data_IF_331152495780
#
_entry.id   IF_331152495780
#
_cell.length_a   1.000
_cell.length_b   1.000
_cell.length_c   1.000
_cell.angle_alpha   90.00
_cell.angle_beta   90.00
_cell.angle_gamma   90.00
#
_symmetry.space_group_name_H-M   'P 1'
#
loop_
_entity.id
_entity.type
_entity.pdbx_description
1 polymer ?
#
# COMPACT_ATOMS: atom_id res chain seq x y z
N UNK A 1 48.61 22.97 12.09
CA UNK A 1 47.44 22.55 13.16
C UNK A 1 46.20 23.38 12.19
N UNK A 2 46.21 23.92 10.36
CA UNK A 2 45.32 23.84 10.12
C UNK A 2 44.82 22.62 9.44
N UNK A 3 45.28 21.71 8.65
CA UNK A 3 45.07 20.70 8.17
C UNK A 3 44.36 19.76 8.49
N UNK A 4 44.42 19.60 9.68
CA UNK A 4 43.75 17.99 10.73
C UNK A 4 42.07 18.86 10.48
N UNK A 5 41.85 20.31 10.87
CA UNK A 5 40.52 20.59 10.81
C UNK A 5 39.64 20.92 9.84
N UNK A 6 40.41 20.91 8.56
CA UNK A 6 39.95 20.98 7.08
C UNK A 6 39.76 19.58 6.71
N UNK A 7 40.58 18.39 7.24
CA UNK A 7 40.01 17.26 6.91
C UNK A 7 38.70 16.66 8.28
N UNK A 8 38.77 17.07 9.38
CA UNK A 8 37.56 16.59 9.96
C UNK A 8 36.53 17.20 9.70
N UNK A 9 36.40 18.68 9.34
CA UNK A 9 35.18 19.45 8.23
C UNK A 9 34.75 18.67 7.45
N UNK A 10 35.45 18.32 6.39
CA UNK A 10 34.77 17.82 4.74
C UNK A 10 34.82 16.09 5.14
N UNK A 11 35.23 15.35 6.60
CA UNK A 11 34.50 14.01 7.05
C UNK A 11 33.19 14.12 7.86
N UNK A 12 33.16 15.34 8.35
CA UNK A 12 31.44 15.57 8.77
C UNK A 12 30.81 16.16 7.97
N UNK A 13 31.13 17.08 7.07
CA UNK A 13 30.23 17.48 6.07
C UNK A 13 29.49 15.93 5.06
N UNK A 14 30.48 15.15 4.68
CA UNK A 14 30.21 14.13 4.06
C UNK A 14 29.58 13.36 4.82
N UNK A 15 29.62 12.94 6.11
CA UNK A 15 28.70 11.99 7.00
C UNK A 15 27.26 12.72 6.96
N UNK A 16 27.04 13.92 7.50
CA UNK A 16 25.84 14.97 6.74
C UNK A 16 25.33 14.38 5.90
N UNK A 17 26.07 14.94 4.35
CA UNK A 17 25.05 14.46 3.45
C UNK A 17 25.26 13.37 3.01
N UNK A 18 25.66 11.90 3.43
CA UNK A 18 25.24 10.87 3.49
C UNK A 18 23.71 10.32 4.47
N UNK A 19 23.67 10.89 5.43
CA UNK A 19 22.81 10.86 6.36
C UNK A 19 21.78 11.67 5.72
N UNK A 20 21.29 12.66 5.20
CA UNK A 20 20.79 13.43 4.28
C UNK A 20 20.15 12.76 3.51
N UNK A 21 20.94 12.02 2.84
CA UNK A 21 20.98 11.27 1.19
C UNK A 21 20.02 9.93 1.68
N UNK A 22 20.27 9.38 2.88
CA UNK A 22 19.70 7.83 3.64
C UNK A 22 18.23 8.57 3.90
N UNK A 23 18.07 9.63 5.02
CA UNK A 23 17.31 10.51 5.05
C UNK A 23 16.18 10.98 3.83
N UNK A 24 16.86 10.90 2.97
CA UNK A 24 15.63 11.27 1.37
C UNK A 24 15.07 9.82 1.04
N UNK A 25 16.07 8.86 0.92
CA UNK A 25 15.86 7.71 0.54
C UNK A 25 14.64 6.74 1.11
N UNK A 26 14.60 7.26 2.50
CA UNK A 26 13.17 6.77 3.53
C UNK A 26 11.93 7.01 3.13
N UNK A 27 12.01 8.17 2.16
CA UNK A 27 10.43 8.83 1.74
C UNK A 27 10.02 8.20 0.95
N UNK A 28 11.13 7.06 -0.25
CA UNK A 28 10.30 6.38 -1.46
C UNK A 28 9.60 4.72 -1.33
N UNK A 29 9.83 4.65 -0.17
CA UNK A 29 9.21 3.28 1.13
C UNK A 29 7.98 2.72 0.66
N UNK A 30 7.11 3.53 0.01
CA UNK A 30 5.50 3.47 0.14
C UNK A 30 5.33 3.83 -0.89
N UNK A 31 5.42 3.55 -2.17
CA UNK A 31 4.87 3.39 -3.11
C UNK A 31 4.36 1.84 -4.03
N UNK A 32 3.95 1.06 -3.26
CA UNK A 32 3.46 0.33 -3.29
C UNK A 32 2.38 0.70 -4.32
N UNK A 33 2.29 -0.36 -5.78
CA UNK A 33 1.45 0.12 -7.06
C UNK A 33 0.03 -0.29 -6.77
N UNK A 34 -0.90 0.78 -6.31
CA UNK A 34 -2.15 0.05 -5.97
C UNK A 34 -2.89 0.23 -7.30
N UNK A 35 -4.02 -0.70 -7.30
CA UNK A 35 -5.29 -0.44 -8.12
C UNK A 35 -5.85 1.21 -8.56
N UNK A 36 -5.66 1.51 -9.49
CA UNK A 36 -6.51 2.95 -9.14
C UNK A 36 -7.94 3.05 -8.73
N UNK A 37 -7.59 4.34 -7.69
CA UNK A 37 -8.68 4.16 -6.85
C UNK A 37 -9.21 3.45 -5.79
N UNK A 38 -8.03 2.60 -5.29
CA UNK A 38 -7.73 1.93 -4.23
C UNK A 38 -7.06 2.52 -3.10
N UNK A 39 -7.25 2.83 -2.28
CA UNK A 39 -6.07 2.90 -1.11
C UNK A 39 -6.01 2.10 0.22
N UNK A 40 -4.90 1.67 1.58
CA UNK A 40 -4.61 1.10 1.89
C UNK A 40 -5.12 1.92 3.58
N UNK A 41 -6.05 1.88 5.06
CA UNK A 41 -6.41 2.11 5.68
C UNK A 41 -6.41 1.36 6.76
N UNK A 42 -6.56 1.95 8.30
CA UNK A 42 -6.45 1.46 9.21
C UNK A 42 -8.20 1.54 10.14
N UNK A 43 -8.64 0.65 10.49
CA UNK A 43 -9.88 0.76 11.35
C UNK A 43 -10.18 -0.21 12.36
N UNK A 44 -9.70 0.57 13.55
CA UNK A 44 -10.25 -0.56 15.16
C UNK A 44 -9.17 -0.95 15.07
N UNK A 45 -7.78 -1.21 14.69
CA UNK A 45 -6.26 -1.38 14.60
C UNK A 45 -6.12 -2.83 12.89
N UNK A 46 -7.32 -2.96 12.61
CA UNK A 46 -6.88 -3.67 11.71
C UNK A 46 -6.43 -2.94 10.21
N UNK A 47 -5.95 -3.76 9.49
CA UNK A 47 -5.93 -3.59 7.97
C UNK A 47 -6.72 -3.76 7.02
N UNK A 48 -7.71 -2.41 6.36
CA UNK A 48 -8.52 -2.14 5.99
C UNK A 48 -7.68 -1.57 4.27
N UNK A 49 -8.27 -2.42 3.40
CA UNK A 49 -8.10 -1.88 1.71
C UNK A 49 -9.18 -1.79 1.13
N UNK A 50 -9.47 -0.23 1.00
CA UNK A 50 -10.58 0.08 0.23
C UNK A 50 -10.55 0.61 -0.84
N UNK A 51 -11.09 0.05 -1.86
CA UNK A 51 -11.45 -0.03 -3.19
C UNK A 51 -12.97 0.55 -3.76
N UNK A 52 -13.92 1.23 -3.17
CA UNK A 52 -15.33 1.63 -3.35
C UNK A 52 -15.02 2.94 -4.45
N UNK A 53 -16.29 2.28 -5.26
CA UNK A 53 -16.40 3.03 -6.66
C UNK A 53 -14.89 3.90 -7.26
N UNK A 54 -14.28 2.33 -7.78
CA UNK A 54 -13.36 2.88 -8.20
C UNK A 54 -13.48 2.24 -9.70
N UNK A 55 -14.54 1.88 -9.93
CA UNK A 55 -14.81 1.15 -11.90
C UNK A 55 -14.18 -0.55 -11.72
N UNK A 56 -13.70 -0.90 -10.90
CA UNK A 56 -13.42 -2.37 -11.06
C UNK A 56 -14.22 -3.13 -11.77
N UNK A 57 -13.61 -3.90 -12.67
CA UNK A 57 -13.88 -4.62 -13.96
C UNK A 57 -13.82 -6.10 -12.96
N UNK A 58 -13.15 -6.51 -12.33
CA UNK A 58 -12.59 -7.94 -11.26
C UNK A 58 -11.99 -7.42 -10.22
N UNK A 59 -12.15 -8.51 -9.40
CA UNK A 59 -11.07 -8.10 -8.07
C UNK A 59 -9.83 -8.41 -8.22
N UNK A 60 -9.40 -6.75 -7.68
CA UNK A 60 -7.37 -6.92 -7.73
C UNK A 60 -6.94 -8.20 -7.50
N UNK A 61 -6.18 -8.23 -7.75
CA UNK A 61 -4.54 -9.40 -7.58
C UNK A 61 -3.82 -9.03 -6.27
N UNK A 62 -3.51 -7.98 -6.88
CA UNK A 62 -3.00 -7.05 -5.70
C UNK A 62 -2.62 -6.38 -4.41
N UNK A 63 -3.83 -7.13 -3.57
CA UNK A 63 -4.34 -6.98 -2.42
C UNK A 63 -3.24 -7.85 -1.31
N UNK A 64 -2.76 -6.77 -0.28
CA UNK A 64 -1.91 -7.49 0.52
C UNK A 64 -2.44 -8.67 1.46
N UNK A 65 -1.61 -9.47 1.41
CA UNK A 65 -2.32 -10.83 2.28
C UNK A 65 -2.68 -10.97 3.94
N UNK A 66 -2.30 -9.61 4.22
CA UNK A 66 -2.56 -9.31 5.74
C UNK A 66 -3.75 -7.83 5.87
N UNK A 67 -4.60 -8.02 4.81
CA UNK A 67 -5.33 -7.24 4.71
C UNK A 67 -6.93 -8.02 5.57
N UNK A 68 -7.43 -7.26 6.44
CA UNK A 68 -8.49 -7.63 7.34
C UNK A 68 -10.04 -7.29 7.05
N UNK A 69 -9.46 -6.29 6.19
CA UNK A 69 -11.26 -5.63 5.84
C UNK A 69 -11.12 -5.16 4.17
N UNK A 70 -12.11 -5.78 3.32
CA UNK A 70 -11.85 -5.67 2.42
C UNK A 70 -13.05 -4.80 2.06
N UNK A 71 -13.12 -3.36 0.97
CA UNK A 71 -14.39 -3.12 0.24
C UNK A 71 -14.13 -2.88 -0.97
N UNK A 72 -15.07 -3.65 -2.11
CA UNK A 72 -14.83 -3.57 -3.18
C UNK A 72 -16.52 -2.77 -3.32
N UNK A 73 -17.31 -2.51 -2.86
CA UNK A 73 -18.57 -1.74 -3.38
C UNK A 73 -18.45 -0.94 -4.49
N UNK A 74 -19.72 -0.99 -4.71
CA UNK A 74 -20.05 0.45 -5.67
C UNK A 74 -18.83 -0.29 -6.92
N UNK A 75 -19.02 -0.94 -7.56
CA UNK A 75 -18.30 -1.32 -8.51
C UNK A 75 -18.50 -2.50 -9.65
N UNK A 76 -18.20 -2.54 -10.88
CA UNK A 76 -18.87 -3.37 -11.99
C UNK A 76 -18.40 -5.12 -12.08
N UNK A 77 -18.11 -4.99 -10.92
CA UNK A 77 -17.63 -6.48 -11.07
C UNK A 77 -18.48 -7.62 -11.50
N UNK A 78 -18.97 -8.24 -12.50
CA UNK A 78 -19.68 -9.22 -12.92
C UNK A 78 -19.88 -10.85 -12.55
N UNK A 79 -18.85 -10.98 -12.02
CA UNK A 79 -18.56 -12.50 -11.58
C UNK A 79 -17.33 -12.98 -10.65
N UNK A 80 -17.61 -13.70 -9.41
CA UNK A 80 -16.56 -13.83 -8.68
C UNK A 80 -16.00 -15.64 -9.01
N UNK A 81 -14.83 -15.50 -9.55
CA UNK A 81 -14.02 -16.75 -9.31
C UNK A 81 -13.97 -17.81 -8.03
N UNK A 82 -13.75 -19.00 -7.78
CA UNK A 82 -13.76 -19.48 -6.63
C UNK A 82 -12.55 -19.32 -5.56
N UNK A 83 -11.64 -18.92 -6.18
CA UNK A 83 -10.52 -18.59 -5.50
C UNK A 83 -10.41 -16.86 -5.77
N UNK A 84 -11.41 -16.61 -6.02
CA UNK A 84 -11.03 -14.82 -5.87
C UNK A 84 -10.55 -14.54 -4.51
N UNK A 85 -10.66 -14.91 -3.43
CA UNK A 85 -9.89 -13.97 -2.09
C UNK A 85 -9.06 -15.02 -1.27
N UNK A 86 -8.33 -16.26 -2.12
CA UNK A 86 -7.97 -17.40 -1.98
C UNK A 86 -6.46 -16.86 -1.22
N UNK A 87 -6.21 -15.97 -1.65
CA UNK A 87 -4.55 -15.23 -1.02
C UNK A 87 -5.13 -14.13 0.09
N UNK A 88 -6.08 -14.51 0.63
CA UNK A 88 -6.57 -13.30 1.76
C UNK A 88 -6.48 -13.84 2.87
N UNK A 89 -6.16 -14.91 4.22
CA UNK A 89 -6.36 -15.47 5.03
C UNK A 89 -6.49 -14.74 6.00
N UNK A 90 -6.48 -13.65 6.09
CA UNK A 90 -6.51 -12.55 7.12
C UNK A 90 -7.88 -12.26 7.08
N UNK A 91 -8.73 -12.09 5.92
CA UNK A 91 -9.71 -11.40 5.82
C UNK A 91 -11.10 -11.76 7.02
N UNK A 92 -11.36 -10.85 7.38
CA UNK A 92 -12.37 -11.26 8.43
C UNK A 92 -14.15 -10.55 7.79
N UNK A 93 -13.54 -9.63 6.93
CA UNK A 93 -14.92 -8.03 6.76
C UNK A 93 -14.62 -8.23 5.06
N UNK A 94 -15.89 -8.24 4.19
CA UNK A 94 -15.77 -7.86 2.68
C UNK A 94 -17.23 -7.45 2.28
N UNK A 95 -16.88 -6.17 1.69
CA UNK A 95 -18.31 -5.65 0.60
C UNK A 95 -18.03 -5.75 -0.19
N UNK A 96 -19.31 -6.45 -1.43
CA UNK A 96 -19.29 -6.51 -2.57
C UNK A 96 -20.53 -5.71 -3.23
N UNK A 97 -21.63 -5.11 -1.94
CA UNK A 97 -22.47 -4.21 -2.39
C UNK A 97 -22.48 -3.45 -3.61
N UNK A 98 -23.28 -3.44 -3.95
CA UNK A 98 -23.78 -2.20 -5.39
C UNK A 98 -22.40 -3.04 -6.58
N UNK A 99 -22.32 -4.51 -6.62
CA UNK A 99 -22.15 -4.83 -8.11
C UNK A 99 -22.58 -5.82 -9.06
N UNK A 100 -21.94 -5.98 -9.97
CA UNK A 100 -22.98 -6.52 -10.97
C UNK A 100 -22.99 -7.87 -10.85
N UNK A 101 -22.88 -8.94 -9.53
CA UNK A 101 -22.53 -10.11 -9.66
C UNK A 101 -23.58 -10.69 -9.86
N UNK A 102 -23.20 -11.92 -10.76
CA UNK A 102 -24.89 -12.65 -11.20
C UNK A 102 -24.86 -13.72 -10.10
N UNK A 103 -26.25 -14.41 -9.54
CA UNK A 103 -27.15 -14.71 -9.35
C UNK A 103 -26.33 -16.70 -8.99
#
# INVERSE_FOLDING_TARGET
MPVAKRVLLHSVTMWLLLQSFLLLTSCLRSATAFPKGCYPSEEEGLKTFRCSNARLTEVPRDIPNDTHKLYLDSNQIPFLPRDAFRDLPLLLELDLSHNAIAR
#
